data_IF_225105026224
#
_entry.id   IF_225105026224
#
_cell.length_a   1.000
_cell.length_b   1.000
_cell.length_c   1.000
_cell.angle_alpha   90.00
_cell.angle_beta   90.00
_cell.angle_gamma   90.00
#
_symmetry.space_group_name_H-M   'P 1'
#
loop_
_entity.id
_entity.type
_entity.pdbx_description
1 polymer ?
#
# COMPACT_ATOMS: atom_id res chain seq x y z
N UNK A 1 -14.84 -8.57 -37.22
CA UNK A 1 -14.99 -8.51 -36.54
C UNK A 1 -14.32 -9.62 -35.78
N UNK A 2 -13.62 -9.56 -35.21
CA UNK A 2 -13.08 -10.60 -34.52
C UNK A 2 -13.65 -10.09 -33.26
N UNK A 3 -14.34 -11.67 -32.52
CA UNK A 3 -14.53 -11.81 -31.24
C UNK A 3 -13.26 -12.14 -30.36
N UNK A 4 -13.17 -10.90 -29.59
CA UNK A 4 -12.14 -10.71 -28.54
C UNK A 4 -12.71 -11.29 -27.27
N UNK A 5 -12.79 -12.52 -26.63
CA UNK A 5 -13.09 -13.26 -25.69
C UNK A 5 -11.72 -13.39 -24.04
N UNK A 6 -11.81 -11.80 -24.10
CA UNK A 6 -10.08 -12.12 -23.05
C UNK A 6 -10.89 -11.53 -21.62
N UNK A 7 -10.24 -12.91 -20.57
CA UNK A 7 -10.52 -12.85 -19.51
C UNK A 7 -9.21 -12.50 -18.68
N UNK A 8 -9.09 -11.49 -18.10
CA UNK A 8 -8.08 -11.26 -17.62
C UNK A 8 -8.30 -11.16 -16.47
N UNK A 9 -7.94 -11.73 -15.31
CA UNK A 9 -7.56 -11.92 -13.43
C UNK A 9 -6.40 -11.94 -13.32
N UNK A 10 -6.24 -10.76 -12.51
CA UNK A 10 -5.59 -10.20 -11.94
C UNK A 10 -5.63 -9.96 -10.52
N UNK A 11 -4.61 -10.60 -9.11
CA UNK A 11 -5.16 -10.79 -7.98
C UNK A 11 -3.40 -10.26 -7.33
N UNK A 12 -3.97 -9.38 -6.48
CA UNK A 12 -2.73 -8.33 -5.51
C UNK A 12 -2.65 -8.37 -4.38
N UNK A 13 -2.12 -9.81 -3.52
CA UNK A 13 -1.92 -9.36 -2.08
C UNK A 13 -0.67 -8.86 -1.40
N UNK A 14 -1.14 -8.03 -1.08
CA UNK A 14 0.70 -7.10 -0.11
C UNK A 14 -0.10 -7.27 1.50
N UNK A 15 1.36 -7.43 2.19
CA UNK A 15 1.02 -7.40 3.47
C UNK A 15 2.96 -6.53 3.69
N UNK A 16 2.21 -5.64 4.66
CA UNK A 16 3.25 -4.23 5.08
C UNK A 16 3.45 -4.76 6.50
N UNK A 17 4.40 -5.24 7.38
CA UNK A 17 4.41 -5.35 8.80
C UNK A 17 5.33 -4.58 9.40
N UNK A 18 5.24 -3.12 9.86
CA UNK A 18 6.21 -2.07 10.02
C UNK A 18 6.30 -2.54 11.27
N UNK A 19 7.61 -2.38 12.77
CA UNK A 19 8.10 -2.59 13.84
C UNK A 19 8.31 -1.75 14.13
N UNK A 20 8.16 -0.84 15.21
CA UNK A 20 9.27 0.11 16.18
C UNK A 20 9.09 -0.51 17.69
N UNK A 21 10.00 -0.17 18.46
CA UNK A 21 10.12 0.63 19.87
C UNK A 21 10.32 1.57 20.26
N UNK A 22 9.51 1.87 21.23
CA UNK A 22 9.17 3.33 22.11
C UNK A 22 9.30 3.01 23.40
N UNK A 23 9.49 4.19 23.72
CA UNK A 23 9.20 4.70 25.33
C UNK A 23 7.95 4.84 25.54
N UNK A 24 7.35 5.20 26.98
CA UNK A 24 6.30 5.25 27.19
C UNK A 24 5.93 7.04 27.45
N UNK A 25 5.32 7.88 26.82
CA UNK A 25 4.82 8.83 26.45
C UNK A 25 5.80 9.44 24.99
N UNK A 26 6.39 8.45 24.63
CA UNK A 26 7.34 9.15 23.58
C UNK A 26 6.88 9.14 22.60
N UNK A 27 7.12 9.57 21.34
CA UNK A 27 6.35 9.13 20.02
C UNK A 27 7.74 9.05 19.35
N UNK A 28 7.42 8.08 18.57
CA UNK A 28 8.54 7.24 17.95
C UNK A 28 8.02 7.18 15.95
N UNK A 29 9.20 7.15 15.26
CA UNK A 29 9.12 6.97 13.69
C UNK A 29 9.25 5.88 12.92
N UNK A 30 8.87 5.25 12.08
CA UNK A 30 9.68 4.74 11.41
C UNK A 30 8.93 4.99 10.15
N UNK A 31 10.04 5.19 8.90
CA UNK A 31 9.81 5.29 7.60
C UNK A 31 10.91 4.56 6.67
N UNK A 32 10.25 3.62 5.81
CA UNK A 32 10.38 3.21 4.66
C UNK A 32 10.44 3.67 3.41
N UNK A 33 11.10 4.50 3.01
CA UNK A 33 10.86 5.35 2.01
C UNK A 33 11.62 5.04 0.65
N UNK A 34 10.76 5.16 -0.96
CA UNK A 34 11.73 5.65 -2.17
C UNK A 34 11.33 6.51 -2.63
N UNK A 35 12.30 7.54 -2.68
CA UNK A 35 12.45 8.88 -3.22
C UNK A 35 12.17 9.04 -4.66
N UNK A 36 10.94 9.30 -4.77
CA UNK A 36 10.50 9.22 -6.54
C UNK A 36 10.58 10.93 -7.10
N UNK A 37 11.86 10.98 -7.88
CA UNK A 37 11.02 12.16 -9.25
C UNK A 37 10.03 12.17 -9.11
N UNK A 38 9.42 13.66 -10.11
CA UNK A 38 8.33 14.18 -10.26
C UNK A 38 8.46 15.51 -11.26
N UNK A 39 7.95 15.96 -12.28
CA UNK A 39 7.62 16.72 -12.76
C UNK A 39 7.08 17.87 -12.20
N UNK A 40 7.48 18.95 -11.41
CA UNK A 40 7.04 19.71 -10.94
C UNK A 40 6.35 20.99 -11.65
N UNK A 41 7.12 21.83 -12.79
CA UNK A 41 6.78 22.36 -13.69
C UNK A 41 7.42 22.44 -15.29
N UNK A 42 6.48 22.62 -16.09
CA UNK A 42 7.70 22.66 -17.42
C UNK A 42 6.73 23.94 -18.24
N UNK A 43 7.84 24.57 -18.51
CA UNK A 43 7.80 25.93 -19.27
C UNK A 43 8.72 25.90 -20.60
N UNK A 44 7.86 26.41 -21.68
CA UNK A 44 7.96 26.25 -23.17
C UNK A 44 7.93 27.92 -23.34
N UNK A 45 9.44 28.24 -23.32
CA UNK A 45 9.36 29.69 -23.58
C UNK A 45 8.89 29.68 -25.46
N UNK A 46 8.52 30.52 -25.73
CA UNK A 46 8.01 31.08 -27.48
C UNK A 46 9.63 31.58 -27.57
N UNK A 47 10.36 31.14 -28.42
CA UNK A 47 11.25 31.72 -29.47
C UNK A 47 12.09 30.66 -30.13
N UNK A 48 12.92 29.27 -28.91
CA UNK A 48 13.84 28.59 -29.26
C UNK A 48 13.75 27.34 -28.39
N UNK A 49 12.20 26.51 -28.74
CA UNK A 49 12.46 25.26 -28.37
C UNK A 49 12.88 24.62 -27.03
N UNK A 50 13.44 25.55 -26.12
CA UNK A 50 13.94 25.13 -24.89
C UNK A 50 12.66 24.77 -23.88
N UNK A 51 12.40 23.76 -23.59
CA UNK A 51 11.45 23.22 -22.35
C UNK A 51 12.57 22.90 -21.30
N UNK A 52 12.47 23.83 -20.45
CA UNK A 52 12.77 23.93 -18.88
C UNK A 52 12.16 22.83 -17.86
N UNK A 53 12.43 21.87 -17.57
CA UNK A 53 11.54 20.86 -16.96
C UNK A 53 12.12 21.26 -15.14
N UNK A 54 11.44 21.69 -14.26
CA UNK A 54 11.75 21.48 -12.43
C UNK A 54 11.28 20.20 -12.17
N UNK A 55 12.39 19.52 -11.81
CA UNK A 55 11.93 18.39 -10.96
C UNK A 55 12.23 18.32 -9.33
N UNK A 56 11.09 18.04 -8.90
CA UNK A 56 10.87 17.90 -7.68
C UNK A 56 10.76 15.97 -6.48
N UNK A 57 11.04 15.84 -5.77
CA UNK A 57 10.96 14.48 -5.13
C UNK A 57 9.86 14.14 -3.72
N UNK A 58 9.57 13.14 -3.93
CA UNK A 58 8.00 12.77 -3.16
C UNK A 58 8.43 11.19 -3.11
N UNK A 59 8.64 11.02 -1.20
CA UNK A 59 8.71 9.81 -1.12
C UNK A 59 7.43 8.97 -0.89
N UNK A 60 8.15 7.97 -1.05
CA UNK A 60 6.91 6.76 -1.26
C UNK A 60 7.19 5.74 -0.60
N UNK A 61 6.22 5.24 -0.14
CA UNK A 61 6.71 4.05 0.91
C UNK A 61 5.79 3.76 1.68
N UNK A 62 6.08 3.26 3.25
CA UNK A 62 5.28 2.75 4.72
C UNK A 62 5.86 4.24 5.58
N UNK A 63 4.99 5.08 6.11
CA UNK A 63 5.32 5.67 7.33
C UNK A 63 4.56 5.22 8.79
N UNK A 64 4.83 4.44 9.98
CA UNK A 64 3.94 4.65 10.85
C UNK A 64 5.07 5.92 11.98
N UNK A 65 4.04 5.81 12.68
CA UNK A 65 4.26 6.63 13.77
C UNK A 65 3.16 6.61 14.68
N UNK A 66 3.82 6.34 16.00
CA UNK A 66 2.78 5.69 17.13
C UNK A 66 4.01 6.56 18.86
N UNK A 67 2.59 7.07 19.44
CA UNK A 67 2.39 7.62 20.67
C UNK A 67 1.71 6.74 21.45
N UNK A 68 3.05 5.78 22.85
CA UNK A 68 2.03 5.28 23.28
C UNK A 68 1.69 5.89 25.20
N UNK A 69 0.59 5.86 25.42
CA UNK A 69 0.84 5.81 26.97
C UNK A 69 -0.05 4.73 27.67
N UNK A 70 0.83 4.29 28.77
CA UNK A 70 0.96 3.26 29.27
C UNK A 70 0.32 3.54 30.83
N UNK A 71 -0.70 3.00 30.97
CA UNK A 71 -1.63 3.69 32.68
C UNK A 71 -1.19 2.66 33.62
N UNK A 72 -1.42 3.04 34.54
CA UNK A 72 -1.18 2.14 36.17
C UNK A 72 -1.57 1.29 35.90
N UNK A 73 -2.67 0.63 35.56
CA UNK A 73 -3.53 -0.44 35.55
C UNK A 73 -3.18 -1.64 34.47
N UNK A 74 -1.88 -0.98 33.35
CA UNK A 74 -1.75 -1.98 32.39
C UNK A 74 -2.25 -1.55 31.13
N UNK A 75 -3.45 -0.57 30.99
CA UNK A 75 -3.74 -0.21 29.73
C UNK A 75 -3.14 0.40 28.89
N UNK A 76 -2.60 0.60 27.54
CA UNK A 76 -2.67 1.42 26.77
C UNK A 76 -3.24 2.26 25.95
N UNK A 77 -2.64 3.24 25.55
CA UNK A 77 -3.69 4.20 24.89
C UNK A 77 -2.37 4.25 23.74
N UNK A 78 -2.71 4.38 22.79
CA UNK A 78 -2.12 4.11 21.64
C UNK A 78 -2.06 5.48 20.55
N UNK A 79 -2.20 6.31 20.40
CA UNK A 79 -1.81 7.02 19.44
C UNK A 79 -1.20 6.87 17.77
N UNK A 80 -1.84 6.18 17.03
CA UNK A 80 -1.06 5.87 15.72
C UNK A 80 -1.37 6.71 14.20
N UNK A 81 -0.69 7.37 13.59
CA UNK A 81 -1.10 7.87 12.30
C UNK A 81 0.02 6.92 11.81
N UNK A 82 -0.35 6.35 10.90
CA UNK A 82 -0.14 5.26 9.27
C UNK A 82 0.30 5.43 8.33
N UNK A 83 0.70 6.05 7.18
CA UNK A 83 0.86 5.94 5.93
C UNK A 83 1.41 4.79 4.58
N UNK A 84 0.81 4.18 4.19
CA UNK A 84 0.98 3.83 3.34
C UNK A 84 0.96 4.12 1.74
N UNK A 85 1.81 4.43 0.53
CA UNK A 85 1.98 4.98 -0.52
C UNK A 85 3.06 4.22 -1.56
N UNK A 86 1.83 4.22 -2.32
CA UNK A 86 2.81 3.06 -3.67
C UNK A 86 2.47 4.26 -4.76
N UNK A 87 3.60 3.82 -5.88
CA UNK A 87 3.90 4.34 -7.35
C UNK A 87 2.73 3.76 -8.08
N UNK A 88 2.05 4.19 -8.98
CA UNK A 88 0.90 3.45 -10.01
C UNK A 88 1.77 3.95 -11.47
N UNK A 89 2.11 3.47 -11.96
CA UNK A 89 2.29 3.70 -13.53
C UNK A 89 1.48 4.79 -14.21
N UNK A 90 1.64 5.54 -14.37
CA UNK A 90 0.82 6.20 -15.57
C UNK A 90 0.78 6.85 -17.02
N UNK A 91 0.61 6.60 -17.78
CA UNK A 91 1.13 7.53 -19.32
C UNK A 91 0.19 8.74 -19.22
N UNK A 92 0.69 9.80 -19.28
CA UNK A 92 -0.21 11.50 -19.24
C UNK A 92 0.19 11.69 -20.82
N UNK A 93 -0.60 12.20 -21.59
CA UNK A 93 -0.51 12.73 -23.12
C UNK A 93 -0.68 13.97 -22.80
N UNK A 94 0.49 14.97 -23.13
CA UNK A 94 0.49 15.61 -23.46
C UNK A 94 -0.47 16.59 -24.51
N UNK A 95 -0.65 17.76 -24.61
CA UNK A 95 -1.52 18.61 -25.20
C UNK A 95 -1.07 18.45 -26.94
N UNK A 96 -0.08 18.51 -26.80
CA UNK A 96 1.21 18.33 -28.30
C UNK A 96 1.11 16.79 -29.20
N UNK A 97 0.64 15.77 -27.94
CA UNK A 97 0.34 14.33 -28.37
C UNK A 97 1.60 13.67 -27.63
N UNK A 98 2.53 14.81 -27.25
CA UNK A 98 3.44 13.84 -26.65
C UNK A 98 3.44 12.35 -25.66
N UNK A 99 3.51 11.87 -24.99
CA UNK A 99 3.68 10.79 -23.67
C UNK A 99 4.33 11.01 -23.05
N UNK A 100 4.20 11.24 -21.54
CA UNK A 100 5.28 11.46 -20.63
C UNK A 100 5.18 10.76 -19.87
N UNK A 101 6.15 9.72 -18.95
CA UNK A 101 5.54 8.91 -17.67
C UNK A 101 5.63 9.68 -17.14
N UNK A 102 4.01 9.87 -16.18
CA UNK A 102 4.26 10.84 -14.73
C UNK A 102 4.27 9.58 -13.71
N UNK A 103 4.75 9.68 -13.07
CA UNK A 103 4.19 8.78 -11.70
C UNK A 103 3.11 9.19 -11.13
N UNK A 104 2.19 8.55 -10.67
CA UNK A 104 0.78 8.52 -10.25
C UNK A 104 1.04 7.69 -8.49
N UNK A 105 0.73 8.43 -7.11
CA UNK A 105 0.63 8.01 -6.30
C UNK A 105 -0.41 7.76 -5.80
N UNK A 106 -0.73 6.42 -5.02
CA UNK A 106 -1.56 5.85 -4.33
C UNK A 106 -1.25 5.86 -2.75
N UNK A 107 -1.55 6.96 -2.06
CA UNK A 107 -2.06 7.18 -0.60
C UNK A 107 -2.96 6.17 0.22
N UNK A 108 -2.82 5.67 1.18
CA UNK A 108 -3.75 5.25 2.28
C UNK A 108 -3.42 5.38 3.36
N UNK A 109 -3.98 6.09 4.12
CA UNK A 109 -3.31 6.81 5.64
C UNK A 109 -4.81 6.00 6.74
N UNK A 110 -4.17 5.96 7.64
CA UNK A 110 -5.25 6.30 9.24
C UNK A 110 -4.41 6.75 10.06
N UNK A 111 -5.45 7.25 10.53
CA UNK A 111 -4.72 8.19 12.38
C UNK A 111 -5.90 7.56 13.24
N UNK A 112 -6.23 7.36 14.29
CA UNK A 112 -6.29 7.23 15.37
C UNK A 112 -5.79 6.72 16.77
N UNK A 113 -6.33 6.92 17.98
CA UNK A 113 -6.19 6.86 19.39
C UNK A 113 -7.28 5.79 19.73
N UNK A 114 -6.81 4.60 19.97
CA UNK A 114 -7.03 3.36 20.85
C UNK A 114 -6.32 2.95 21.62
N UNK A 115 -7.22 2.12 22.83
CA UNK A 115 -7.33 1.56 24.03
C UNK A 115 -7.09 0.55 24.06
N UNK A 116 -5.66 -0.52 23.64
CA UNK A 116 -5.66 -1.60 23.87
C UNK A 116 -5.20 -2.35 25.52
N UNK A 117 -5.10 -3.55 25.68
CA UNK A 117 -4.18 -4.24 26.83
C UNK A 117 -2.61 -4.87 25.87
N UNK A 118 -1.83 -5.37 26.81
CA UNK A 118 -0.72 -5.76 26.65
C UNK A 118 -0.99 -6.70 25.59
N UNK A 119 -0.27 -7.32 23.85
CA UNK A 119 -0.48 -8.39 23.75
C UNK A 119 -1.93 -8.57 22.72
N UNK A 120 -2.87 -7.52 23.05
CA UNK A 120 -3.80 -7.82 22.04
C UNK A 120 -3.48 -7.05 21.07
N UNK A 121 -4.51 -7.90 19.89
CA UNK A 121 -4.68 -7.50 18.51
C UNK A 121 -5.93 -6.64 18.03
N UNK A 122 -6.05 -5.58 17.92
CA UNK A 122 -7.09 -4.58 17.01
C UNK A 122 -7.25 -4.66 15.99
N UNK A 123 -8.12 -4.09 15.27
CA UNK A 123 -8.44 -3.82 14.00
C UNK A 123 -8.62 -2.28 14.11
N UNK A 124 -7.57 -1.47 13.30
CA UNK A 124 -7.73 0.28 13.81
C UNK A 124 -8.39 0.86 12.66
N UNK A 125 -8.88 -0.25 11.75
CA UNK A 125 -9.42 0.59 10.43
C UNK A 125 -9.55 -0.55 9.20
N UNK A 126 -9.92 -0.22 8.21
CA UNK A 126 -10.26 -0.81 7.11
C UNK A 126 -11.30 0.08 6.02
N UNK A 127 -11.11 -0.65 5.16
CA UNK A 127 -11.80 -0.55 3.74
C UNK A 127 -12.27 -1.45 3.04
N UNK A 128 -13.42 -1.60 2.43
CA UNK A 128 -14.19 -2.93 1.31
C UNK A 128 -14.52 -1.78 0.23
N UNK A 129 -14.05 -1.88 -0.99
CA UNK A 129 -14.57 -1.03 -1.77
C UNK A 129 -14.54 -2.02 -3.46
N UNK A 130 -15.71 -2.24 -3.69
CA UNK A 130 -16.18 -3.27 -4.66
C UNK A 130 -16.81 -2.12 -5.93
N UNK A 131 -15.88 -1.76 -7.06
CA UNK A 131 -16.44 -0.95 -7.93
C UNK A 131 -16.90 -2.01 -9.43
N UNK A 132 -17.66 -2.10 -9.97
CA UNK A 132 -17.87 -2.32 -11.27
C UNK A 132 -18.26 -1.21 -12.02
N UNK A 133 -17.83 -1.27 -13.56
CA UNK A 133 -17.91 -0.62 -14.59
C UNK A 133 -18.94 -1.52 -16.06
N UNK A 134 -19.40 -1.31 -16.06
CA UNK A 134 -20.54 -1.73 -17.21
C UNK A 134 -20.14 -0.77 -18.55
N UNK A 135 -19.55 -1.43 -19.73
CA UNK A 135 -19.18 -0.99 -20.72
C UNK A 135 -20.49 -1.56 -22.04
N UNK A 136 -21.08 -1.13 -22.79
CA UNK A 136 -21.97 -1.20 -23.91
C UNK A 136 -21.69 -0.50 -25.27
N UNK A 137 -20.97 -0.90 -25.87
CA UNK A 137 -20.87 -0.62 -27.09
C UNK A 137 -21.73 -1.33 -28.57
N UNK A 138 -22.85 -0.50 -28.82
CA UNK A 138 -23.55 -1.11 -29.89
C UNK A 138 -23.78 -0.87 -31.08
N UNK A 139 -24.08 -0.63 -32.46
CA UNK A 139 -24.52 -0.40 -33.52
C UNK A 139 -25.88 0.10 -33.06
N UNK A 140 -26.59 1.60 -33.45
CA UNK A 140 -27.81 2.01 -34.08
C UNK A 140 -28.91 0.76 -34.33
N UNK A 141 -29.61 0.09 -34.38
CA UNK A 141 -30.46 -0.40 -35.28
C UNK A 141 -29.98 -1.98 -35.43
N UNK A 142 -28.61 -2.14 -35.29
CA UNK A 142 -28.39 -3.53 -35.80
C UNK A 142 -27.77 -4.66 -34.49
N UNK A 143 -27.38 -3.75 -33.74
CA UNK A 143 -27.52 -4.05 -31.96
C UNK A 143 -28.53 -4.83 -31.41
N UNK A 144 -29.36 -4.29 -31.92
CA UNK A 144 -31.36 -5.11 -31.47
C UNK A 144 -31.42 -5.91 -32.09
N UNK A 145 -30.98 -6.27 -32.78
CA UNK A 145 -31.43 -7.89 -33.54
C UNK A 145 -31.65 -8.70 -33.14
N UNK A 146 -32.49 -10.06 -32.81
CA UNK A 146 -32.77 -11.11 -32.02
C UNK A 146 -31.45 -12.14 -32.80
N UNK A 147 -30.67 -12.90 -32.26
CA UNK A 147 -30.12 -14.09 -32.54
C UNK A 147 -28.70 -13.19 -33.28
N UNK A 148 -28.39 -11.92 -33.69
CA UNK A 148 -27.76 -11.44 -34.60
C UNK A 148 -26.81 -10.06 -34.07
N UNK A 149 -27.34 -9.74 -33.35
CA UNK A 149 -27.32 -8.03 -32.53
C UNK A 149 -26.35 -8.45 -31.68
N UNK A 150 -25.68 -9.53 -31.30
CA UNK A 150 -24.24 -9.77 -30.53
C UNK A 150 -23.23 -9.69 -31.38
N UNK A 151 -23.29 -9.70 -32.80
CA UNK A 151 -22.24 -9.39 -33.61
C UNK A 151 -22.01 -8.09 -33.64
N UNK A 152 -23.01 -6.87 -33.42
CA UNK A 152 -22.91 -6.04 -33.64
C UNK A 152 -23.16 -4.79 -32.32
N UNK A 153 -22.45 -5.52 -31.29
CA UNK A 153 -22.23 -4.88 -29.53
C UNK A 153 -21.18 -5.72 -29.13
N UNK A 154 -20.16 -4.63 -28.83
CA UNK A 154 -18.89 -5.23 -27.82
C UNK A 154 -19.61 -4.78 -26.14
N UNK A 155 -19.25 -5.73 -25.38
CA UNK A 155 -19.01 -5.55 -23.89
C UNK A 155 -18.00 -5.91 -22.92
N UNK A 156 -18.26 -4.88 -22.46
CA UNK A 156 -16.78 -4.89 -21.27
C UNK A 156 -17.64 -4.47 -20.09
N UNK A 157 -16.71 -5.63 -18.82
CA UNK A 157 -17.45 -5.67 -17.47
C UNK A 157 -15.83 -5.33 -17.22
N UNK A 158 -16.01 -4.79 -16.04
CA UNK A 158 -14.36 -4.63 -15.33
C UNK A 158 -15.15 -4.28 -13.94
N UNK A 159 -14.63 -5.16 -13.24
CA UNK A 159 -14.70 -5.29 -11.90
C UNK A 159 -13.51 -5.32 -10.79
N UNK A 160 -13.46 -4.31 -9.68
CA UNK A 160 -11.82 -4.32 -9.10
C UNK A 160 -12.54 -4.08 -7.79
N UNK A 161 -11.89 -4.95 -7.01
CA UNK A 161 -12.45 -5.28 -5.51
C UNK A 161 -11.01 -4.52 -4.85
N UNK A 162 -10.93 -3.84 -3.47
CA UNK A 162 -10.20 -3.37 -2.92
C UNK A 162 -10.29 -3.76 -1.15
N UNK A 163 -9.55 -4.79 -1.09
CA UNK A 163 -9.69 -4.99 0.53
C UNK A 163 -8.80 -4.49 1.10
N UNK A 164 -8.71 -3.29 2.34
CA UNK A 164 -7.37 -3.24 3.11
C UNK A 164 -7.95 -3.48 4.66
N UNK A 165 -7.32 -3.91 5.28
CA UNK A 165 -7.19 -3.96 7.18
C UNK A 165 -6.01 -3.58 7.73
N UNK A 166 -6.33 -2.73 8.49
CA UNK A 166 -4.78 -2.46 9.48
C UNK A 166 -5.32 -3.06 10.66
N UNK A 167 -4.23 -3.91 11.04
CA UNK A 167 -4.39 -4.64 12.85
C UNK A 167 -3.38 -3.82 13.11
N UNK A 168 -3.03 -3.60 14.42
CA UNK A 168 -1.99 -3.23 15.48
C UNK A 168 -1.90 -4.24 16.73
N UNK A 169 -0.75 -4.00 16.94
CA UNK A 169 -0.43 -5.19 18.28
C UNK A 169 0.32 -4.73 19.35
N UNK A 170 0.28 -3.91 20.19
CA UNK A 170 1.16 -3.47 21.02
C UNK A 170 1.46 -5.06 21.86
N UNK A 171 2.93 -4.76 22.26
CA UNK A 171 3.51 -5.40 23.51
C UNK A 171 4.53 -4.16 24.37
N UNK A 172 4.00 -4.33 25.99
CA UNK A 172 4.85 -3.84 26.66
C UNK A 172 6.13 -4.69 27.32
N UNK A 173 7.47 -4.13 27.51
CA UNK A 173 8.21 -4.50 27.75
C UNK A 173 9.02 -4.12 29.21
N UNK A 174 8.96 -4.64 30.16
CA UNK A 174 9.24 -4.47 31.53
C UNK A 174 10.16 -4.48 31.93
N UNK A 175 11.28 -5.49 31.14
CA UNK A 175 12.73 -5.41 31.61
C UNK A 175 13.35 -5.55 30.87
N UNK A 176 14.89 -5.44 30.88
CA UNK A 176 16.09 -5.57 30.30
C UNK A 176 16.08 -7.33 29.60
N UNK A 177 15.59 -8.23 30.48
CA UNK A 177 15.74 -9.53 29.99
C UNK A 177 14.66 -9.84 29.43
N UNK A 178 13.45 -9.56 29.28
CA UNK A 178 11.81 -9.26 28.42
C UNK A 178 12.99 -9.07 26.86
N UNK A 179 13.72 -7.56 27.06
CA UNK A 179 14.06 -6.41 25.81
C UNK A 179 15.53 -7.85 24.94
N UNK A 180 16.11 -8.89 25.76
CA UNK A 180 17.10 -9.43 25.80
C UNK A 180 15.84 -11.00 24.53
N UNK A 181 15.16 -11.44 25.24
CA UNK A 181 14.02 -12.03 25.05
C UNK A 181 13.99 -12.36 23.15
N UNK A 182 13.39 -10.94 23.49
CA UNK A 182 12.65 -10.46 22.10
C UNK A 182 13.27 -10.69 20.91
N UNK A 183 14.77 -9.93 20.99
CA UNK A 183 15.51 -9.51 20.58
C UNK A 183 16.08 -10.84 19.79
N UNK A 184 16.30 -11.78 20.13
CA UNK A 184 16.71 -12.97 19.78
C UNK A 184 16.01 -13.43 19.51
N UNK A 185 14.60 -13.58 19.76
CA UNK A 185 13.41 -14.06 18.85
C UNK A 185 13.13 -13.76 17.67
N UNK A 186 13.39 -12.24 17.16
CA UNK A 186 13.72 -11.48 16.10
C UNK A 186 14.67 -11.59 15.52
N UNK A 187 15.88 -11.93 15.72
CA UNK A 187 16.87 -12.36 14.88
C UNK A 187 16.77 -13.65 14.28
N UNK A 188 16.36 -15.02 15.24
CA UNK A 188 15.68 -15.81 14.25
C UNK A 188 14.84 -15.88 13.29
N UNK A 189 13.25 -14.71 13.27
CA UNK A 189 12.40 -14.61 12.75
C UNK A 189 13.50 -14.01 11.45
N UNK A 190 14.23 -13.32 11.43
CA UNK A 190 15.02 -12.93 10.62
C UNK A 190 15.25 -13.58 9.75
N UNK A 191 16.53 -14.75 10.22
CA UNK A 191 17.74 -15.75 9.65
C UNK A 191 16.70 -17.00 9.44
N UNK A 192 15.49 -17.14 9.55
CA UNK A 192 14.14 -18.34 9.37
C UNK A 192 13.71 -17.84 8.00
N UNK A 193 13.42 -16.23 7.89
CA UNK A 193 12.83 -15.44 6.36
C UNK A 193 13.73 -15.50 5.36
N UNK A 194 14.84 -16.53 5.42
CA UNK A 194 15.66 -16.87 3.94
C UNK A 194 17.11 -15.70 3.84
N UNK A 195 17.41 -14.93 4.82
CA UNK A 195 18.40 -14.32 4.25
C UNK A 195 19.56 -14.82 4.63
N UNK A 196 19.51 -15.90 3.89
CA UNK A 196 21.21 -16.74 4.20
C UNK A 196 22.08 -15.95 3.87
N UNK A 197 23.31 -16.14 4.84
CA UNK A 197 24.57 -15.27 4.34
C UNK A 197 25.11 -14.68 2.69
N UNK A 198 24.48 -15.97 2.17
CA UNK A 198 24.60 -15.93 0.43
C UNK A 198 23.85 -15.01 -0.29
N UNK A 199 23.06 -13.76 0.49
CA UNK A 199 22.52 -12.95 -0.80
C UNK A 199 21.42 -13.62 -1.71
N UNK A 200 20.87 -15.16 -1.87
CA UNK A 200 20.31 -15.11 -2.91
C UNK A 200 19.02 -15.94 -2.07
N UNK A 201 18.12 -15.16 -1.84
CA UNK A 201 16.35 -15.58 -1.32
C UNK A 201 15.94 -16.16 -2.22
N UNK A 202 15.26 -17.30 -1.96
CA UNK A 202 14.26 -17.82 -2.29
C UNK A 202 13.08 -17.29 -2.39
N UNK A 203 12.25 -17.45 -3.50
CA UNK A 203 10.79 -16.40 -2.90
C UNK A 203 10.55 -17.17 -1.94
N UNK A 204 10.00 -16.82 -0.95
CA UNK A 204 8.82 -17.52 0.13
C UNK A 204 7.54 -17.77 -0.38
N UNK A 205 7.20 -18.17 -1.45
CA UNK A 205 6.25 -19.09 -1.49
C UNK A 205 5.64 -20.10 -0.57
N UNK A 206 5.31 -19.42 1.20
CA UNK A 206 4.58 -20.46 1.78
C UNK A 206 3.44 -19.97 2.72
N UNK A 207 2.58 -20.26 2.63
CA UNK A 207 1.19 -19.49 3.64
C UNK A 207 1.51 -18.55 4.50
N UNK A 208 0.78 -17.33 4.38
CA UNK A 208 1.02 -15.99 5.14
C UNK A 208 0.77 -16.57 6.61
N UNK A 209 1.66 -17.20 7.52
CA UNK A 209 1.71 -17.29 9.19
C UNK A 209 1.47 -15.19 9.53
N UNK A 210 0.45 -15.59 10.35
CA UNK A 210 0.14 -13.78 10.80
C UNK A 210 1.26 -13.53 11.55
N UNK A 211 2.34 -12.55 11.29
CA UNK A 211 2.96 -11.98 11.92
C UNK A 211 2.37 -11.04 13.22
N UNK A 212 3.43 -11.40 14.42
CA UNK A 212 2.79 -10.88 15.75
C UNK A 212 3.82 -9.78 15.69
N UNK A 213 3.61 -9.10 16.89
CA UNK A 213 2.91 -7.56 17.14
C UNK A 213 4.24 -6.31 17.41
N UNK A 214 3.71 -4.95 17.17
CA UNK A 214 4.28 -3.92 17.30
C UNK A 214 4.68 -3.67 19.02
N UNK A 215 5.72 -3.41 19.31
CA UNK A 215 6.66 -3.52 20.52
C UNK A 215 6.16 -2.06 21.18
N UNK A 216 6.15 -1.83 22.02
CA UNK A 216 6.11 -0.40 23.29
C UNK A 216 6.73 -1.03 24.18
N UNK A 217 7.71 -0.14 24.81
CA UNK A 217 8.74 -0.11 26.14
C UNK A 217 8.01 1.02 26.94
#
# INVERSE_FOLDING_TARGET
SIINLTKNNSDVHVLSTPQLLTLDNEEATVEVVDNIPYTKESTTKNDNDFTTQSMDYKDVGVKLKITPRISEDGDLRLEVDQEVSRVTSGLVTLRNGDQIIAPTTRKRGIKSTIHLRDGQTAVIGGLLDDSSTFSEQKVPGLGNIPVLGWLFKARSKQATRTNLFVFITPKVIHGFDDAAGLTHAKEIEVHNAGIDEKGLGKPAIGKAKMLKPVWVR
#
